data_IF_209735064045
#
_entry.id   IF_209735064045
#
_cell.length_a   1.000
_cell.length_b   1.000
_cell.length_c   1.000
_cell.angle_alpha   90.00
_cell.angle_beta   90.00
_cell.angle_gamma   90.00
#
_symmetry.space_group_name_H-M   'P 1'
#
loop_
_entity.id
_entity.type
_entity.pdbx_description
1 polymer ?
#
# COMPACT_ATOMS: atom_id res chain seq x y z
N UNK A 1 1.89 15.15 -2.97
CA UNK A 1 2.69 14.50 -3.10
C UNK A 1 2.06 13.24 -4.49
N UNK A 2 0.88 12.60 -4.76
CA UNK A 2 0.07 12.49 -5.21
C UNK A 2 -1.26 12.99 -5.46
N UNK A 3 -1.90 13.11 -7.33
CA UNK A 3 -2.55 14.10 -7.62
C UNK A 3 -3.62 13.24 -8.45
N UNK A 4 -4.52 12.74 -8.58
CA UNK A 4 -5.49 11.54 -9.41
C UNK A 4 -6.55 12.53 -9.82
N UNK A 5 -6.73 12.91 -11.08
CA UNK A 5 -7.90 13.72 -11.48
C UNK A 5 -8.35 13.17 -12.70
N UNK A 6 -9.52 12.72 -12.51
CA UNK A 6 -10.68 12.48 -13.37
C UNK A 6 -10.08 10.79 -13.78
N UNK A 7 -9.86 10.38 -13.13
CA UNK A 7 -9.04 9.06 -13.49
C UNK A 7 -10.23 7.98 -13.97
N UNK A 8 -10.36 7.47 -15.08
CA UNK A 8 -11.30 6.42 -15.69
C UNK A 8 -9.90 5.12 -16.31
N UNK A 9 -10.47 3.85 -15.36
CA UNK A 9 -9.76 2.74 -16.16
C UNK A 9 -11.08 1.38 -16.10
N UNK A 10 -10.41 0.41 -17.00
CA UNK A 10 -11.00 -0.52 -17.52
C UNK A 10 -10.23 -1.95 -17.36
N UNK A 11 -11.15 -2.95 -17.28
CA UNK A 11 -10.25 -4.44 -17.44
C UNK A 11 -11.39 -4.73 -18.59
N UNK A 12 -10.86 -5.72 -19.24
CA UNK A 12 -11.40 -6.41 -20.59
C UNK A 12 -12.43 -5.74 -21.13
N UNK A 13 -12.52 -4.38 -21.49
CA UNK A 13 -14.23 -3.23 -21.60
C UNK A 13 -14.60 -3.34 -20.84
N UNK A 14 -14.71 -3.53 -19.58
CA UNK A 14 -15.23 -3.09 -18.14
C UNK A 14 -14.64 -1.66 -17.46
N UNK A 15 -15.41 -0.54 -17.84
CA UNK A 15 -15.14 0.20 -17.37
C UNK A 15 -15.48 0.27 -15.93
N UNK A 16 -14.48 0.51 -14.78
CA UNK A 16 -14.03 0.26 -13.14
C UNK A 16 -14.08 1.18 -12.41
N UNK A 17 -13.13 2.18 -13.03
CA UNK A 17 -13.00 3.67 -12.03
C UNK A 17 -13.90 4.64 -13.46
N UNK A 18 -14.67 5.39 -12.84
CA UNK A 18 -15.38 6.56 -13.16
C UNK A 18 -15.57 7.88 -12.92
N UNK A 19 -14.08 8.28 -13.28
CA UNK A 19 -13.73 9.75 -13.08
C UNK A 19 -13.40 9.97 -11.46
N UNK A 20 -12.45 9.31 -11.10
CA UNK A 20 -12.00 9.23 -9.43
C UNK A 20 -10.77 10.54 -9.42
N UNK A 21 -11.28 11.15 -8.38
CA UNK A 21 -10.49 12.50 -8.56
C UNK A 21 -9.60 12.11 -6.34
N UNK A 22 -8.40 12.56 -6.79
CA UNK A 22 -7.71 12.30 -4.99
C UNK A 22 -6.80 12.86 -4.91
N UNK A 23 -6.13 13.51 -3.74
CA UNK A 23 -5.32 14.37 -3.49
C UNK A 23 -4.55 14.06 -2.50
N UNK A 24 -3.23 13.39 -2.41
CA UNK A 24 -2.79 12.89 -0.76
C UNK A 24 -1.61 13.89 -0.85
N UNK A 25 -1.59 14.15 0.16
CA UNK A 25 0.01 15.50 0.73
C UNK A 25 0.75 14.42 1.59
N UNK A 26 2.23 14.99 1.16
CA UNK A 26 3.17 14.30 2.30
C UNK A 26 3.37 14.53 3.87
N UNK A 27 3.30 13.51 4.52
CA UNK A 27 2.27 13.66 5.99
C UNK A 27 1.07 13.42 5.81
N UNK A 28 0.28 12.96 5.20
CA UNK A 28 -0.81 12.01 5.40
C UNK A 28 -1.19 10.89 5.30
N UNK A 29 -2.12 10.23 5.85
CA UNK A 29 -2.89 9.03 6.11
C UNK A 29 -4.35 9.01 5.57
N UNK A 30 -4.59 8.50 4.41
CA UNK A 30 -6.04 8.13 3.22
C UNK A 30 -6.25 7.20 3.87
N UNK A 31 -7.89 6.78 4.28
CA UNK A 31 -8.00 5.55 3.84
C UNK A 31 -9.26 5.92 2.97
N UNK A 32 -9.51 4.98 1.96
CA UNK A 32 -10.34 4.33 1.27
C UNK A 32 -11.51 3.74 1.39
N UNK A 33 -12.53 3.64 2.17
CA UNK A 33 -13.79 2.68 2.39
C UNK A 33 -14.86 2.51 1.01
N UNK A 34 -15.38 1.21 0.92
CA UNK A 34 -16.44 0.91 0.29
C UNK A 34 -16.68 -0.17 0.03
N UNK A 35 -17.87 0.09 -0.78
CA UNK A 35 -18.70 -1.92 -0.73
C UNK A 35 -17.84 -2.54 -1.85
N UNK A 36 -17.68 -3.86 -1.65
CA UNK A 36 -17.21 -4.72 -2.29
C UNK A 36 -17.56 -4.54 -4.05
N UNK A 37 -16.52 -4.66 -4.87
CA UNK A 37 -16.68 -4.12 -5.91
C UNK A 37 -16.63 -2.44 -6.59
N UNK A 38 -16.28 -1.59 -5.65
CA UNK A 38 -16.37 -0.32 -5.66
C UNK A 38 -15.37 0.15 -7.12
N UNK A 39 -14.04 -0.94 -6.83
CA UNK A 39 -12.65 -0.57 -7.84
C UNK A 39 -11.95 -0.05 -6.10
N UNK A 40 -11.76 -0.36 -5.24
CA UNK A 40 -10.83 -0.11 -4.51
C UNK A 40 -9.70 -0.58 -5.22
N UNK A 41 -9.46 -1.64 -5.00
CA UNK A 41 -8.14 -2.93 -5.44
C UNK A 41 -7.92 -2.50 -6.70
N UNK A 42 -8.35 -2.18 -7.73
CA UNK A 42 -8.48 -1.43 -9.18
C UNK A 42 -7.70 0.01 -8.98
N UNK A 43 -7.86 1.21 -8.15
CA UNK A 43 -7.44 2.14 -7.99
C UNK A 43 -6.15 1.86 -7.30
N UNK A 44 -5.68 1.10 -6.31
CA UNK A 44 -4.58 0.31 -6.18
C UNK A 44 -3.67 0.25 -7.41
N UNK A 45 -3.86 -0.94 -8.03
CA UNK A 45 -3.63 -1.37 -9.32
C UNK A 45 -3.43 -0.45 -10.55
N UNK A 46 -4.07 0.05 -10.78
CA UNK A 46 -3.59 1.39 -11.86
C UNK A 46 -2.71 2.19 -11.16
N UNK A 47 -2.43 2.34 -10.03
CA UNK A 47 -1.83 3.86 -9.38
C UNK A 47 -0.09 3.12 -9.67
N UNK A 48 -0.21 1.20 -9.38
CA UNK A 48 0.92 0.32 -9.11
C UNK A 48 1.32 0.05 -10.83
N UNK A 49 1.06 0.87 -11.71
CA UNK A 49 0.83 -0.01 -13.00
C UNK A 49 0.67 -1.44 -13.44
N UNK A 50 -0.36 -2.03 -12.93
CA UNK A 50 -1.11 -3.04 -12.50
C UNK A 50 -1.26 -3.28 -14.38
N UNK A 51 -0.10 -3.76 -15.65
CA UNK A 51 -1.00 -3.86 -17.06
C UNK A 51 -2.49 -4.75 -17.39
N UNK A 52 -3.16 -5.27 -16.62
CA UNK A 52 -4.14 -5.90 -16.33
C UNK A 52 -5.14 -4.83 -16.73
N UNK A 53 -4.67 -3.51 -16.36
CA UNK A 53 -6.07 -2.09 -16.18
C UNK A 53 -5.23 -1.37 -17.06
N UNK A 54 -6.19 -1.00 -18.10
CA UNK A 54 -6.20 0.17 -19.02
C UNK A 54 -6.25 1.30 -18.39
N UNK A 55 -5.58 2.26 -18.77
CA UNK A 55 -6.51 4.07 -18.33
C UNK A 55 -6.74 4.18 -19.22
N UNK A 56 -8.19 4.76 -19.41
CA UNK A 56 -8.65 5.43 -20.52
C UNK A 56 -8.72 6.94 -20.73
N UNK A 57 -8.35 7.03 -19.49
CA UNK A 57 -8.82 9.07 -19.17
C UNK A 57 -8.74 9.48 -18.04
N UNK A 58 -7.68 10.35 -17.90
CA UNK A 58 -7.46 11.03 -16.84
C UNK A 58 -5.91 11.37 -16.38
N UNK A 59 -5.18 11.55 -15.32
CA UNK A 59 -3.78 11.87 -14.98
C UNK A 59 -3.52 11.45 -13.74
N UNK A 60 -2.48 11.03 -13.55
CA UNK A 60 -1.63 10.19 -12.06
C UNK A 60 -0.25 10.99 -12.26
N UNK A 61 -0.54 12.05 -11.36
CA UNK A 61 0.85 13.11 -11.05
C UNK A 61 1.60 12.74 -9.87
N UNK A 62 2.27 12.01 -9.58
CA UNK A 62 2.94 11.68 -8.32
C UNK A 62 4.54 12.81 -8.10
N UNK A 63 4.86 13.59 -6.96
CA UNK A 63 6.36 14.14 -7.14
C UNK A 63 6.62 15.00 -8.09
N UNK A 64 5.38 15.37 -9.12
CA UNK A 64 5.80 16.78 -10.16
C UNK A 64 5.48 15.59 -11.88
N UNK A 65 5.99 13.96 -11.66
CA UNK A 65 5.80 13.22 -13.08
C UNK A 65 4.49 12.84 -12.80
N UNK A 66 4.41 12.18 -14.37
CA UNK A 66 3.34 11.86 -14.32
C UNK A 66 3.44 9.88 -14.21
N UNK A 67 2.71 9.20 -13.85
CA UNK A 67 2.80 8.17 -13.58
C UNK A 67 2.40 7.42 -14.26
N UNK A 68 1.31 7.64 -15.15
CA UNK A 68 1.11 6.83 -16.58
C UNK A 68 1.97 6.80 -17.72
N UNK A 69 2.88 7.44 -17.56
CA UNK A 69 4.18 7.50 -18.56
C UNK A 69 4.99 6.01 -17.85
N UNK A 70 4.89 6.17 -16.74
CA UNK A 70 6.19 4.75 -15.85
C UNK A 70 5.81 3.36 -16.03
N UNK A 71 6.93 2.57 -15.90
CA UNK A 71 6.50 1.50 -15.78
C UNK A 71 6.40 0.66 -14.76
N UNK A 72 6.06 -0.32 -14.33
CA UNK A 72 6.08 -0.83 -12.67
C UNK A 72 7.22 -0.19 -11.68
N UNK A 73 8.11 -0.94 -12.11
CA UNK A 73 9.20 -0.77 -11.92
C UNK A 73 9.88 0.85 -11.48
N UNK A 74 9.31 1.32 -12.49
CA UNK A 74 10.11 2.85 -12.34
C UNK A 74 9.10 3.66 -11.56
N UNK A 75 8.08 3.56 -11.18
CA UNK A 75 6.87 3.97 -10.15
C UNK A 75 7.81 2.89 -8.34
N UNK A 76 7.84 1.84 -8.76
CA UNK A 76 8.72 1.77 -7.45
C UNK A 76 9.80 2.27 -7.34
N UNK A 77 10.23 2.29 -8.16
CA UNK A 77 12.02 3.04 -7.98
C UNK A 77 11.77 4.24 -7.42
N UNK A 78 10.79 5.34 -7.92
CA UNK A 78 9.93 6.54 -7.16
C UNK A 78 9.79 6.40 -5.73
N UNK A 79 9.60 5.29 -5.20
CA UNK A 79 8.38 5.16 -4.18
C UNK A 79 7.46 4.96 -3.77
N UNK A 80 6.49 4.68 -5.17
CA UNK A 80 5.22 3.81 -5.55
C UNK A 80 5.45 2.26 -4.43
N UNK A 81 4.39 2.23 -3.34
CA UNK A 81 4.47 0.45 -3.01
C UNK A 81 3.34 0.29 -2.98
N UNK A 82 2.99 -1.15 -3.22
CA UNK A 82 1.67 -1.84 -2.86
C UNK A 82 1.91 -3.21 -1.88
N UNK A 83 0.73 -2.88 -1.15
CA UNK A 83 0.50 -4.26 -0.10
C UNK A 83 -0.30 -5.01 -0.68
N UNK A 84 0.14 -6.19 -1.37
CA UNK A 84 -0.96 -7.01 -2.03
C UNK A 84 -1.92 -7.65 -1.05
N UNK A 85 -3.37 -7.69 -1.63
CA UNK A 85 -4.11 -8.06 -0.50
C UNK A 85 -3.58 -10.12 0.23
N UNK A 86 -2.97 -10.80 -1.42
CA UNK A 86 -2.05 -11.87 -0.80
C UNK A 86 -0.83 -11.99 -1.14
N UNK A 87 0.16 -12.07 0.01
CA UNK A 87 1.61 -11.74 -0.38
C UNK A 87 1.53 -13.16 -1.17
N UNK A 88 2.50 -12.83 -2.49
CA UNK A 88 2.90 -13.87 -3.11
C UNK A 88 4.27 -14.19 -2.44
N UNK A 89 4.44 -15.79 -2.64
CA UNK A 89 5.44 -16.77 -2.71
C UNK A 89 6.42 -16.61 -3.79
N UNK A 90 7.27 -16.32 -3.00
CA UNK A 90 9.00 -16.43 -4.47
C UNK A 90 9.37 -17.86 -4.02
N UNK A 91 9.44 -19.18 -4.12
CA UNK A 91 10.26 -20.31 -3.69
C UNK A 91 11.95 -19.95 -4.22
N UNK A 92 12.58 -20.63 -3.39
CA UNK A 92 13.71 -20.48 -3.87
C UNK A 92 14.36 -18.90 -3.70
N UNK A 93 14.30 -18.64 -3.17
CA UNK A 93 14.71 -16.63 -3.08
C UNK A 93 14.62 -16.03 -1.48
N UNK A 94 15.55 -16.69 -0.78
CA UNK A 94 15.31 -15.74 0.52
C UNK A 94 14.89 -14.62 0.53
N UNK A 95 14.48 -14.03 1.70
CA UNK A 95 14.31 -13.17 2.12
C UNK A 95 15.38 -11.88 2.24
N UNK A 96 16.27 -12.66 2.81
CA UNK A 96 17.77 -11.55 2.93
C UNK A 96 17.85 -11.49 1.72
N UNK A 97 17.95 -12.53 0.27
CA UNK A 97 18.25 -11.94 -0.99
C UNK A 97 17.37 -11.12 -1.72
N UNK A 98 15.96 -11.52 -1.56
CA UNK A 98 14.82 -10.49 -1.80
C UNK A 98 15.49 -9.16 -1.49
N UNK A 99 14.88 -8.83 -0.44
CA UNK A 99 15.54 -7.46 0.41
C UNK A 99 16.88 -6.78 0.12
N UNK A 100 17.74 -7.47 -0.11
CA UNK A 100 19.12 -6.58 -0.55
C UNK A 100 18.75 -6.65 -1.99
N UNK A 101 18.81 -6.84 -2.72
CA UNK A 101 18.37 -7.03 -4.28
C UNK A 101 17.43 -5.88 -4.32
N UNK A 102 15.87 -5.79 -4.00
CA UNK A 102 15.10 -4.79 -3.89
C UNK A 102 15.51 -3.25 -3.33
N UNK A 103 16.67 -3.47 -2.02
CA UNK A 103 17.44 -2.13 -1.69
C UNK A 103 17.69 -1.38 -2.90
N UNK A 104 19.13 -2.73 -3.33
CA UNK A 104 19.88 -1.89 -4.27
C UNK A 104 19.26 -1.45 -5.58
N UNK A 105 18.03 -2.37 -5.97
CA UNK A 105 17.63 -1.55 -7.15
C UNK A 105 16.78 0.03 -7.27
N UNK A 106 16.53 0.10 -5.49
CA UNK A 106 16.16 1.41 -5.25
C UNK A 106 17.19 2.52 -5.11
N UNK A 107 17.79 2.15 -4.79
CA UNK A 107 19.47 2.96 -4.94
C UNK A 107 19.68 3.27 -5.48
N UNK A 108 20.44 2.63 -6.86
CA UNK A 108 20.57 2.50 -8.38
C UNK A 108 19.55 3.60 -8.49
N UNK A 109 18.21 3.40 -8.77
CA UNK A 109 17.08 4.28 -9.34
C UNK A 109 17.57 5.66 -8.75
N UNK A 110 17.99 5.94 -7.67
CA UNK A 110 18.27 7.05 -7.18
C UNK A 110 19.94 7.72 -7.24
N UNK A 111 20.14 6.82 -7.98
CA UNK A 111 21.78 7.22 -8.43
C UNK A 111 23.06 6.73 -7.02
N UNK A 112 22.53 5.96 -6.34
CA UNK A 112 23.60 6.19 -4.90
C UNK A 112 23.80 4.50 -4.82
N UNK A 113 24.91 4.43 -4.43
CA UNK A 113 26.00 3.26 -4.18
C UNK A 113 25.47 2.26 -3.44
N UNK A 114 25.30 0.96 -4.32
CA UNK A 114 24.62 -0.40 -3.65
C UNK A 114 25.33 -0.59 -1.79
N UNK A 115 23.98 -1.09 -1.06
CA UNK A 115 24.32 -0.35 0.07
C UNK A 115 25.37 -1.93 0.78
N UNK A 116 25.70 -1.74 1.69
CA UNK A 116 26.97 -2.37 2.12
C UNK A 116 26.55 -3.49 3.02
N UNK A 117 26.97 -4.63 3.60
CA UNK A 117 26.98 -5.81 3.84
C UNK A 117 26.35 -5.57 5.50
N UNK A 118 27.66 -5.16 6.14
CA UNK A 118 27.49 -4.25 7.08
C UNK A 118 25.95 -3.46 7.58
N UNK A 119 25.75 -1.90 6.65
CA UNK A 119 24.17 -1.61 6.58
C UNK A 119 23.69 -2.22 6.55
N UNK A 120 23.34 -3.20 5.81
CA UNK A 120 21.91 -4.00 4.90
C UNK A 120 21.80 -4.70 6.54
N UNK A 121 22.65 -5.41 7.26
CA UNK A 121 22.80 -6.47 8.38
C UNK A 121 21.94 -5.61 9.37
N UNK A 122 22.51 -4.32 9.52
CA UNK A 122 21.64 -3.28 10.84
C UNK A 122 20.85 -2.78 10.27
N UNK A 123 20.01 -2.70 9.11
CA UNK A 123 18.97 -2.06 8.77
C UNK A 123 18.05 -3.35 9.01
N UNK A 124 17.81 -4.89 8.12
CA UNK A 124 17.29 -5.75 8.49
C UNK A 124 17.19 -5.73 10.19
N UNK A 125 18.36 -5.64 11.34
CA UNK A 125 17.76 -5.88 12.57
C UNK A 125 16.99 -5.09 13.00
N UNK A 126 17.47 -3.88 12.67
CA UNK A 126 16.48 -2.57 13.48
C UNK A 126 15.02 -2.75 12.61
N UNK A 127 14.79 -3.24 11.25
CA UNK A 127 13.14 -2.95 10.49
C UNK A 127 12.46 -4.64 11.36
N UNK A 128 13.28 -5.64 11.62
CA UNK A 128 13.02 -6.83 12.22
C UNK A 128 12.37 -6.68 13.55
N UNK A 129 13.09 -5.51 14.60
CA UNK A 129 13.02 -5.60 15.90
C UNK A 129 11.49 -4.98 15.53
N UNK A 130 11.28 -3.91 14.80
CA UNK A 130 10.25 -2.75 14.64
C UNK A 130 8.39 -4.06 14.40
N UNK A 131 8.52 -5.07 13.34
CA UNK A 131 7.49 -5.37 13.11
C UNK A 131 7.37 -6.97 14.19
N UNK A 132 8.25 -7.03 15.02
CA UNK A 132 8.58 -8.64 15.86
C UNK A 132 8.63 -9.43 15.48
N UNK A 133 9.56 -9.78 14.17
CA UNK A 133 9.80 -10.54 13.18
C UNK A 133 10.84 -11.77 13.73
N UNK A 134 10.34 -13.22 13.57
CA UNK A 134 10.89 -14.31 14.06
C UNK A 134 12.13 -14.53 13.08
N UNK A 135 13.40 -14.58 14.00
CA UNK A 135 14.80 -14.32 12.98
C UNK A 135 14.69 -15.51 12.03
N UNK A 136 13.93 -16.45 12.27
CA UNK A 136 13.74 -17.64 11.40
C UNK A 136 13.60 -17.78 9.83
N UNK A 137 12.18 -16.87 9.95
CA UNK A 137 11.79 -16.47 8.91
C UNK A 137 12.53 -15.88 7.76
N UNK A 138 13.82 -14.93 8.00
CA UNK A 138 14.40 -14.00 7.14
C UNK A 138 15.47 -14.74 6.32
N UNK A 139 15.63 -16.15 6.56
CA UNK A 139 16.50 -17.08 6.32
C UNK A 139 15.65 -18.09 5.14
N UNK A 140 13.96 -17.90 5.23
CA UNK A 140 13.17 -19.14 4.49
C UNK A 140 12.83 -18.35 2.87
N UNK A 141 12.21 -19.02 1.98
CA UNK A 141 11.87 -17.90 1.09
C UNK A 141 11.16 -17.38 1.20
N UNK A 142 10.64 -16.27 0.32
CA UNK A 142 9.71 -15.16 0.04
C UNK A 142 8.51 -15.93 0.82
N UNK A 143 7.83 -15.99 1.94
CA UNK A 143 6.74 -16.22 2.26
C UNK A 143 5.91 -17.80 1.60
N UNK A 144 6.86 -18.06 1.40
CA UNK A 144 6.90 -19.89 1.34
C UNK A 144 7.05 -20.95 2.35
N UNK A 145 5.44 -20.84 2.65
CA UNK A 145 4.50 -21.97 4.09
C UNK A 145 4.74 -21.11 5.06
N UNK A 146 4.67 -19.42 5.08
CA UNK A 146 4.28 -18.86 6.21
C UNK A 146 2.41 -18.83 6.97
N UNK A 147 2.60 -18.74 7.66
CA UNK A 147 1.14 -18.43 8.44
C UNK A 147 0.25 -17.23 7.51
N UNK A 148 -0.82 -16.79 7.91
CA UNK A 148 -1.19 -15.60 7.15
C UNK A 148 -0.67 -14.12 7.74
N UNK A 149 -0.53 -14.50 9.35
CA UNK A 149 0.32 -13.45 10.22
C UNK A 149 1.41 -13.45 9.48
N UNK A 150 2.50 -14.34 9.91
CA UNK A 150 3.64 -14.14 9.03
C UNK A 150 3.58 -13.59 7.81
N UNK A 151 2.32 -14.16 6.82
CA UNK A 151 3.03 -13.17 5.35
C UNK A 151 3.09 -11.97 5.87
N UNK A 152 1.94 -11.33 7.05
CA UNK A 152 1.25 -10.31 6.76
C UNK A 152 3.01 -9.47 7.27
N UNK A 153 3.49 -9.89 8.45
CA UNK A 153 4.10 -8.98 9.50
C UNK A 153 5.41 -8.85 8.32
N UNK A 154 5.63 -10.31 7.17
CA UNK A 154 6.70 -10.32 6.43
C UNK A 154 6.13 -9.44 5.38
N UNK A 155 4.95 -8.38 4.56
CA UNK A 155 4.76 -7.89 4.08
C UNK A 155 5.72 -5.99 4.71
N UNK A 156 4.94 -6.24 6.10
CA UNK A 156 5.30 -5.04 6.87
C UNK A 156 6.51 -5.05 7.01
N UNK A 157 7.32 -5.73 6.91
CA UNK A 157 8.27 -5.87 7.51
C UNK A 157 9.34 -5.27 5.94
N UNK A 158 8.87 -5.80 4.59
CA UNK A 158 9.27 -5.35 3.47
C UNK A 158 8.81 -3.53 3.02
N UNK A 159 7.49 -3.36 3.71
CA UNK A 159 6.96 -2.33 3.62
C UNK A 159 7.98 -1.25 4.66
N UNK A 160 8.48 -1.85 6.17
CA UNK A 160 9.20 -1.25 7.11
C UNK A 160 10.78 -0.14 6.13
N UNK A 161 10.83 -1.62 5.25
CA UNK A 161 12.23 -1.07 4.24
C UNK A 161 11.85 -0.39 3.15
N UNK A 162 10.38 -0.61 2.56
CA UNK A 162 9.95 -0.12 0.84
C UNK A 162 8.45 0.69 1.21
N UNK A 163 7.71 0.69 2.36
CA UNK A 163 6.25 0.91 2.55
C UNK A 163 5.05 0.38 2.14
N UNK A 164 4.39 0.24 2.40
CA UNK A 164 2.86 0.01 2.77
C UNK A 164 2.05 -1.26 2.91
N UNK A 165 0.98 -1.61 3.57
CA UNK A 165 0.30 -2.75 4.20
C UNK A 165 -1.31 -2.43 3.42
N UNK A 166 -1.65 -4.18 3.83
CA UNK A 166 -2.96 -4.20 4.55
C UNK A 166 -4.07 -5.09 3.83
N UNK A 167 -4.00 -6.02 4.17
CA UNK A 167 -5.61 -7.07 4.41
C UNK A 167 -5.55 -8.48 4.79
N UNK A 168 -6.65 -9.28 5.77
CA UNK A 168 -6.60 -10.76 5.85
C UNK A 168 -5.80 -10.81 7.77
N UNK A 169 -6.50 -10.02 8.39
CA UNK A 169 -5.47 -10.09 9.12
C UNK A 169 -6.22 -11.09 10.57
N UNK A 170 -6.15 -11.36 11.63
CA UNK A 170 -6.38 -11.98 12.59
C UNK A 170 -6.50 -10.22 14.03
N UNK A 171 -6.70 -10.33 15.07
CA UNK A 171 -6.92 -8.99 15.72
C UNK A 171 -5.40 -8.44 16.22
N UNK A 172 -4.48 -9.48 16.71
CA UNK A 172 -2.63 -9.23 17.00
C UNK A 172 -2.27 -8.88 15.96
N UNK A 173 -2.50 -9.36 14.61
CA UNK A 173 -1.65 -9.18 13.26
C UNK A 173 -1.61 -7.52 12.97
N UNK A 174 -3.57 -7.58 13.14
CA UNK A 174 -3.98 -6.46 12.70
C UNK A 174 -3.02 -4.79 13.30
N UNK A 175 -2.42 -5.59 14.90
CA UNK A 175 -1.81 -4.10 16.01
C UNK A 175 -0.71 -3.94 15.26
N UNK A 176 -0.02 -4.94 14.64
CA UNK A 176 1.60 -5.00 14.03
C UNK A 176 1.41 -4.12 13.32
N UNK A 177 0.66 -4.82 11.85
CA UNK A 177 0.53 -3.49 11.26
C UNK A 177 0.38 -2.13 11.40
N UNK A 178 -0.60 -1.59 11.92
CA UNK A 178 -1.53 -1.07 12.39
C UNK A 178 -0.01 0.41 12.95
N UNK A 179 0.75 -0.56 14.02
CA UNK A 179 2.13 0.02 14.39
C UNK A 179 3.00 0.34 13.73
N UNK A 180 3.29 -0.99 12.87
CA UNK A 180 3.82 -0.50 11.72
C UNK A 180 4.04 0.75 10.89
N UNK A 181 3.04 0.82 10.43
CA UNK A 181 2.38 2.42 9.74
C UNK A 181 2.30 3.45 10.45
N UNK A 182 2.18 3.30 11.61
CA UNK A 182 2.06 4.40 12.51
C UNK A 182 3.33 5.24 12.97
N UNK A 183 4.30 3.87 12.83
CA UNK A 183 5.67 4.29 12.87
C UNK A 183 6.61 4.68 11.46
N UNK A 184 5.89 4.34 10.25
CA UNK A 184 6.56 5.05 9.45
C UNK A 184 6.06 6.09 8.66
N UNK A 185 4.79 6.72 9.74
CA UNK A 185 4.24 8.04 9.50
C UNK A 185 5.43 8.64 9.44
N UNK A 186 6.00 9.97 8.49
CA UNK A 186 6.48 11.33 8.56
C UNK A 186 6.29 12.25 7.91
N UNK A 187 6.85 13.34 8.18
CA UNK A 187 6.60 14.41 7.08
C UNK A 187 6.56 14.30 5.73
N UNK A 188 7.59 13.31 4.97
CA UNK A 188 8.13 13.28 3.80
C UNK A 188 7.29 12.03 3.08
N UNK A 189 6.88 10.89 3.95
CA UNK A 189 5.62 10.01 2.86
C UNK A 189 4.00 10.13 3.98
N UNK A 190 3.44 9.56 2.88
CA UNK A 190 2.10 9.52 2.91
C UNK A 190 1.84 8.22 2.63
N UNK A 191 0.57 7.90 2.69
CA UNK A 191 -0.09 5.88 2.88
C UNK A 191 -1.43 6.50 2.67
N UNK A 192 -2.01 5.64 1.21
CA UNK A 192 -3.31 5.34 1.19
C UNK A 192 -3.28 3.82 1.75
N UNK A 193 -4.21 3.57 2.94
CA UNK A 193 -4.72 2.39 3.35
C UNK A 193 -6.30 1.83 3.04
N UNK A 194 -6.23 1.36 1.72
CA UNK A 194 -7.79 0.41 1.54
C UNK A 194 -7.99 -0.90 1.99
N UNK A 195 -9.34 -0.51 3.21
CA UNK A 195 -9.39 -1.50 4.06
C UNK A 195 -11.00 -1.08 4.05
N UNK A 196 -11.83 -2.23 3.99
CA UNK A 196 -13.17 -2.53 4.44
C UNK A 196 -13.54 -3.18 5.97
N UNK A 197 -12.17 -2.85 6.93
CA UNK A 197 -11.79 -3.08 8.51
C UNK A 197 -12.32 -1.46 9.26
N UNK A 198 -12.97 -1.75 9.78
CA UNK A 198 -12.85 -0.13 10.62
C UNK A 198 -11.76 -0.19 11.38
N UNK A 199 -12.02 -1.17 11.93
CA UNK A 199 -11.61 -1.78 13.41
C UNK A 199 -9.36 -1.47 13.03
N UNK A 200 -9.16 -1.53 11.72
CA UNK A 200 -7.66 -1.05 11.04
C UNK A 200 -7.71 0.57 11.56
N UNK A 201 -8.81 1.20 11.63
CA UNK A 201 -8.69 2.82 11.50
C UNK A 201 -8.94 2.94 12.97
N UNK A 202 -9.27 2.30 13.55
CA UNK A 202 -9.10 2.75 15.58
C UNK A 202 -7.42 2.35 15.67
N UNK A 203 -6.47 1.44 15.24
CA UNK A 203 -4.93 1.68 14.94
C UNK A 203 -4.57 2.27 14.90
N UNK A 204 -4.84 3.00 13.38
CA UNK A 204 -4.25 3.54 12.13
C UNK A 204 -5.52 4.59 11.86
N UNK A 205 -4.54 6.22 12.49
CA UNK A 205 -5.69 7.25 12.60
C UNK A 205 -5.41 8.21 11.20
N UNK A 206 -6.52 7.77 10.13
CA UNK A 206 -6.27 8.47 9.04
C UNK A 206 -6.82 10.00 9.14
N UNK A 207 -6.03 10.46 8.58
CA UNK A 207 -6.17 11.86 8.10
C UNK A 207 -7.69 12.53 7.12
N UNK A 208 -7.68 11.74 6.13
CA UNK A 208 -8.64 11.38 5.79
C UNK A 208 -9.20 10.30 5.13
N UNK A 209 -10.78 10.25 5.22
CA UNK A 209 -11.43 9.01 4.93
C UNK A 209 -12.42 9.20 3.32
N UNK A 210 -12.10 8.35 2.14
CA UNK A 210 -12.72 8.66 1.31
C UNK A 210 -13.85 7.76 1.15
N UNK A 211 -15.03 7.33 0.38
CA UNK A 211 -15.54 6.83 0.39
C UNK A 211 -16.08 6.25 -1.44
N UNK A 212 -15.10 4.88 -1.75
CA UNK A 212 -15.47 4.56 -3.04
C UNK A 212 -17.08 4.24 -3.35
N UNK A 213 -17.20 4.23 -4.19
CA UNK A 213 -18.88 3.84 -4.24
C UNK A 213 -19.01 4.22 -6.09
N UNK A 214 -19.15 2.63 -7.04
CA UNK A 214 -19.08 2.70 -8.37
C UNK A 214 -17.75 3.10 -9.21
N UNK A 215 -16.94 3.23 -8.79
CA UNK A 215 -15.42 3.71 -9.36
C UNK A 215 -15.45 4.91 -8.76
N UNK A 216 -16.01 6.24 -8.20
CA UNK A 216 -16.20 7.25 -7.95
C UNK A 216 -16.21 7.43 -6.49
N UNK A 217 -14.74 8.12 -6.08
CA UNK A 217 -15.18 8.99 -4.77
C UNK A 217 -16.40 10.04 -4.70
N UNK A 218 -17.30 9.26 -3.32
CA UNK A 218 -18.80 10.13 -3.27
C UNK A 218 -18.90 11.28 -2.32
N UNK A 219 -17.96 10.66 -1.28
CA UNK A 219 -17.63 11.38 -0.39
C UNK A 219 -16.47 11.11 0.67
N UNK A 220 -15.73 12.06 0.88
CA UNK A 220 -14.94 12.70 1.51
C UNK A 220 -14.86 12.91 2.81
N UNK A 221 -14.51 12.95 4.03
CA UNK A 221 -14.69 13.43 5.75
C UNK A 221 -13.13 13.05 6.14
N UNK A 222 -13.12 13.26 8.02
CA UNK A 222 -12.58 12.76 8.45
C UNK A 222 -12.39 11.28 9.71
N UNK A 223 -11.65 10.96 10.22
CA UNK A 223 -12.03 9.54 10.82
C UNK A 223 -13.24 9.84 11.49
N UNK A 224 -14.41 10.63 11.65
CA UNK A 224 -15.95 10.51 11.75
C UNK A 224 -16.83 9.53 11.19
N UNK A 225 -16.10 9.81 9.71
CA UNK A 225 -16.55 9.37 8.44
C UNK A 225 -16.78 7.50 8.32
N UNK A 226 -15.74 7.37 9.22
CA UNK A 226 -15.81 5.42 9.22
C UNK A 226 -16.30 5.22 10.00
N UNK A 227 -16.25 5.89 11.58
CA UNK A 227 -17.15 5.10 12.35
C UNK A 227 -19.40 5.14 11.99
N UNK A 228 -19.56 6.81 11.07
CA UNK A 228 -20.70 6.61 10.44
C UNK A 228 -21.07 5.63 9.63
N UNK A 229 -19.99 4.87 9.07
CA UNK A 229 -20.12 4.10 7.91
C UNK A 229 -20.39 2.96 8.32
N UNK A 230 -19.88 2.66 9.77
CA UNK A 230 -20.28 0.84 10.28
C UNK A 230 -21.32 1.40 11.11
N UNK A 231 -21.65 2.31 11.38
CA UNK A 231 -23.07 2.12 12.39
C UNK A 231 -24.41 2.15 10.77
N UNK A 232 -24.23 2.91 10.20
CA UNK A 232 -25.19 3.03 8.80
C UNK A 232 -25.07 2.21 7.25
N UNK A 233 -23.76 1.90 7.63
CA UNK A 233 -23.39 1.11 6.26
C UNK A 233 -23.45 2.19 5.11
N UNK A 234 -23.49 1.71 3.61
CA UNK A 234 -23.16 2.78 2.89
C UNK A 234 -24.44 3.12 1.57
N UNK A 235 -25.53 2.75 2.35
CA UNK A 235 -26.31 2.94 1.77
C UNK A 235 -27.77 4.33 1.66
N UNK A 236 -27.12 4.79 2.62
CA UNK A 236 -27.49 6.27 2.58
C UNK A 236 -26.57 7.67 1.92
N UNK A 237 -25.69 6.30 1.70
CA UNK A 237 -24.99 7.79 0.44
C UNK A 237 -25.22 7.75 -1.00
N UNK A 238 -26.05 6.94 -1.05
CA UNK A 238 -26.57 6.96 -2.59
C UNK A 238 -27.45 7.65 -2.95
#
# INVERSE_FOLDING_TARGET
MLQIKNLHAEINGKEILKGVNLTVNKGEIHAIMGPNGSGKSTLASVITGNPAFEVTKGEIIYEGEDLLEMAPEERAGAGVFLSFQYPVEIPGVSMVNFMRSSINELRKYRGEEPISASDFLRLMREKKELVQMDSQLTNRSVNEGFSGGEKKRNEVFQLAILDETDSGLDIDALRVVANGVNKLKSPENASIVITHYQRLLEYIIPDFVHVLNDGKIIKTGDRSLAFELEEKGYDWLK
#
